data_IF_055340074902
#
_entry.id   IF_055340074902
#
_cell.length_a   1.000
_cell.length_b   1.000
_cell.length_c   1.000
_cell.angle_alpha   90.00
_cell.angle_beta   90.00
_cell.angle_gamma   90.00
#
_symmetry.space_group_name_H-M   'P 1'
#
loop_
_entity.id
_entity.type
_entity.pdbx_description
1 polymer ?
#
# COMPACT_ATOMS: atom_id res chain seq x y z
N UNK A 1 -6.21 7.43 13.28
CA UNK A 1 -7.19 6.77 12.26
C UNK A 1 -6.54 6.20 10.25
N UNK A 2 -5.71 6.62 9.91
CA UNK A 2 -5.16 6.29 8.66
C UNK A 2 -4.22 5.29 8.61
N UNK A 3 -3.11 5.55 9.78
CA UNK A 3 -2.48 5.22 10.00
C UNK A 3 -2.69 3.14 10.94
N UNK A 4 -3.63 3.51 11.64
CA UNK A 4 -3.77 2.47 11.87
C UNK A 4 -4.89 1.59 11.33
N UNK A 5 -5.25 1.64 9.77
CA UNK A 5 -6.01 1.15 9.38
C UNK A 5 -5.59 0.94 7.91
N UNK A 6 -4.34 1.69 7.77
CA UNK A 6 -2.90 1.28 6.79
C UNK A 6 -2.18 -0.11 7.52
N UNK A 7 -2.18 0.16 8.99
CA UNK A 7 -1.51 -1.19 9.95
C UNK A 7 -2.32 -2.59 9.56
N UNK A 8 -3.93 -2.41 10.06
CA UNK A 8 -4.52 -3.46 9.30
C UNK A 8 -4.80 -4.08 8.16
N UNK A 9 -4.43 -2.70 7.41
CA UNK A 9 -4.61 -3.22 5.98
C UNK A 9 -3.47 -4.01 5.32
N UNK A 10 -2.09 -3.67 5.52
CA UNK A 10 -0.96 -4.26 5.44
C UNK A 10 -0.90 -5.84 6.00
N UNK A 11 -1.29 -5.99 7.23
CA UNK A 11 -0.96 -6.85 7.69
C UNK A 11 -2.36 -7.98 7.70
N UNK A 12 -3.45 -7.89 6.63
CA UNK A 12 -4.46 -8.84 6.99
C UNK A 12 -3.89 -9.04 4.89
N UNK A 13 -3.16 -8.54 4.45
CA UNK A 13 -2.75 -9.02 3.49
C UNK A 13 -2.50 -10.10 2.90
N UNK A 14 -2.61 -11.39 2.05
CA UNK A 14 -1.78 -12.81 1.93
C UNK A 14 -0.18 -12.42 1.22
N UNK A 15 0.19 -13.99 1.41
CA UNK A 15 1.59 -13.64 0.83
C UNK A 15 1.69 -13.17 -1.18
N UNK A 16 1.04 -13.27 -1.24
CA UNK A 16 0.32 -13.28 -3.19
C UNK A 16 -0.04 -12.08 -2.65
N UNK A 17 -0.97 -11.24 -2.62
CA UNK A 17 -1.06 -9.84 -2.37
C UNK A 17 0.60 -9.11 -2.03
N UNK A 18 1.14 -9.85 -1.01
CA UNK A 18 2.14 -8.69 -1.02
C UNK A 18 3.29 -8.78 -1.82
N UNK A 19 3.64 -10.08 -2.33
CA UNK A 19 4.66 -10.01 -3.42
C UNK A 19 4.25 -9.51 -5.27
N UNK A 20 2.64 -9.67 -4.85
CA UNK A 20 2.35 -8.97 -6.40
C UNK A 20 2.31 -7.29 -5.79
N UNK A 21 2.42 -7.15 -4.84
CA UNK A 21 2.54 -4.99 -4.21
C UNK A 21 4.10 -4.96 -4.74
N UNK A 22 4.88 -6.32 -4.23
CA UNK A 22 6.63 -5.70 -4.70
C UNK A 22 6.84 -5.89 -6.09
N UNK A 23 5.80 -7.06 -6.91
CA UNK A 23 6.21 -7.07 -8.30
C UNK A 23 5.97 -5.15 -9.00
N UNK A 24 4.71 -4.91 -8.62
CA UNK A 24 3.85 -3.46 -8.77
C UNK A 24 5.11 -2.73 -8.44
N UNK A 25 5.95 -2.53 -7.06
CA UNK A 25 6.57 -1.32 -6.81
C UNK A 25 8.11 -1.16 -7.79
N UNK A 26 8.22 -2.64 -8.14
CA UNK A 26 9.62 -2.36 -9.12
C UNK A 26 9.10 -2.07 -10.22
N UNK A 27 8.16 -2.49 -10.61
CA UNK A 27 7.65 -1.61 -11.95
C UNK A 27 7.92 -0.09 -12.79
N UNK A 28 7.28 0.41 -11.06
CA UNK A 28 7.39 1.90 -10.81
C UNK A 28 8.68 2.56 -11.35
N UNK A 29 8.89 3.59 -12.37
CA UNK A 29 10.44 4.35 -12.27
C UNK A 29 9.82 5.61 -11.23
N UNK A 30 10.27 5.28 -10.24
CA UNK A 30 9.65 6.50 -9.48
C UNK A 30 10.84 6.51 -7.68
N UNK A 31 10.39 7.65 -7.18
CA UNK A 31 10.80 7.84 -5.72
C UNK A 31 10.07 6.34 -4.94
N UNK A 32 10.71 4.94 -4.72
CA UNK A 32 9.94 4.11 -3.76
C UNK A 32 10.21 3.95 -2.48
N UNK A 33 9.11 5.64 -1.96
CA UNK A 33 9.21 5.84 -0.68
C UNK A 33 8.26 5.03 -0.18
N UNK A 34 6.49 4.96 -0.68
CA UNK A 34 5.90 4.05 -0.50
C UNK A 34 5.92 2.64 -0.29
N UNK A 35 7.16 2.63 -1.62
CA UNK A 35 7.82 0.91 -1.07
C UNK A 35 8.17 0.60 0.06
N UNK A 36 9.59 1.49 0.20
CA UNK A 36 10.29 1.32 1.62
C UNK A 36 9.50 1.75 2.94
N UNK A 37 8.11 2.51 2.80
CA UNK A 37 7.47 2.56 4.15
C UNK A 37 6.85 1.14 4.30
N UNK A 38 6.46 0.27 2.86
CA UNK A 38 5.29 -0.59 3.29
C UNK A 38 6.37 -2.16 3.85
N UNK A 39 7.22 -1.95 3.44
CA UNK A 39 8.94 -2.96 4.03
C UNK A 39 8.79 -2.48 5.47
N UNK A 40 8.68 -1.27 5.98
CA UNK A 40 9.01 -1.26 6.94
C UNK A 40 8.05 -1.48 7.75
N UNK A 41 6.93 -1.59 7.53
CA UNK A 41 5.29 -1.90 8.12
C UNK A 41 5.38 -3.68 7.89
N UNK A 42 5.99 -4.47 6.76
CA UNK A 42 6.24 -5.91 7.11
C UNK A 42 7.43 -6.37 7.96
N UNK A 43 8.46 -5.46 7.62
CA UNK A 43 9.57 -5.63 8.84
C UNK A 43 9.42 -5.57 9.93
N UNK A 44 8.52 -4.34 10.61
CA UNK A 44 7.98 -4.11 12.01
C UNK A 44 7.34 -5.29 12.76
N UNK A 45 7.51 -5.83 13.75
CA UNK A 45 6.73 -6.91 14.75
C UNK A 45 5.55 -5.66 15.57
N UNK A 46 5.79 -4.15 14.88
CA UNK A 46 5.82 -3.06 15.84
C UNK A 46 4.53 -1.83 15.70
N UNK A 47 4.28 -1.58 16.83
CA UNK A 47 3.05 -0.54 16.81
C UNK A 47 3.25 0.53 15.81
N UNK A 48 2.52 1.42 15.23
CA UNK A 48 2.51 2.63 14.95
C UNK A 48 3.54 3.82 14.63
N UNK A 49 3.87 4.11 16.31
CA UNK A 49 4.64 4.87 16.27
C UNK A 49 6.10 4.59 16.28
N UNK A 50 6.65 3.58 16.45
CA UNK A 50 7.94 2.81 15.79
C UNK A 50 8.40 2.87 13.61
N UNK A 51 6.67 2.74 13.49
CA UNK A 51 6.90 2.39 11.92
C UNK A 51 7.24 3.87 11.77
N UNK A 52 6.78 5.00 12.38
CA UNK A 52 7.31 6.45 12.14
C UNK A 52 8.05 6.67 11.90
N UNK A 53 8.94 6.62 13.42
CA UNK A 53 10.04 6.72 13.31
C UNK A 53 11.10 6.32 12.93
N UNK A 54 11.73 5.22 12.51
CA UNK A 54 11.80 4.98 11.26
C UNK A 54 11.61 5.29 10.48
N UNK A 55 10.42 5.48 10.01
CA UNK A 55 10.60 6.36 8.35
C UNK A 55 11.12 7.50 8.22
N UNK A 56 10.70 8.39 9.20
CA UNK A 56 11.39 9.08 9.74
C UNK A 56 13.08 9.38 9.32
N UNK A 57 13.39 8.44 10.15
CA UNK A 57 15.23 8.41 10.74
C UNK A 57 15.60 7.92 9.06
N UNK A 58 14.89 7.69 8.06
CA UNK A 58 15.55 7.07 6.78
C UNK A 58 14.99 7.98 5.95
N UNK A 59 14.63 8.71 6.11
CA UNK A 59 13.86 9.85 5.13
C UNK A 59 13.43 10.98 5.73
N UNK A 60 13.92 11.74 6.29
CA UNK A 60 13.63 13.10 7.59
C UNK A 60 13.17 14.56 6.80
N UNK A 61 13.50 14.32 5.29
CA UNK A 61 12.96 15.11 4.63
C UNK A 61 11.62 15.12 4.12
N UNK A 62 11.53 13.56 3.83
CA UNK A 62 9.78 12.96 3.35
C UNK A 62 8.50 13.46 4.81
N UNK A 63 7.14 13.91 4.20
CA UNK A 63 6.01 13.42 5.09
C UNK A 63 5.85 12.22 5.26
N UNK A 64 5.60 11.87 6.69
CA UNK A 64 5.44 10.20 6.85
C UNK A 64 3.36 10.13 6.43
N UNK A 65 3.02 10.98 6.58
CA UNK A 65 1.66 10.97 6.19
C UNK A 65 1.40 11.00 5.01
N UNK A 66 1.81 11.86 3.91
CA UNK A 66 1.46 12.20 2.90
C UNK A 66 2.18 10.49 2.06
N UNK A 67 3.30 10.37 2.43
CA UNK A 67 3.80 8.92 2.49
C UNK A 67 2.08 7.96 2.52
N UNK A 68 2.43 7.45 3.93
CA UNK A 68 1.39 6.85 4.30
C UNK A 68 -0.47 6.55 3.66
N UNK A 69 -0.76 8.00 3.07
CA UNK A 69 -1.80 8.00 2.45
C UNK A 69 -1.69 7.83 1.25
N UNK A 70 -0.77 8.11 0.59
CA UNK A 70 -0.33 7.99 -1.04
C UNK A 70 -0.32 5.73 -1.03
N UNK A 71 0.61 5.37 -0.26
CA UNK A 71 0.50 3.94 0.21
C UNK A 71 -0.75 3.25 0.26
N UNK A 72 -1.45 3.74 1.10
CA UNK A 72 -3.10 3.52 1.29
C UNK A 72 -3.70 3.46 0.23
N UNK A 73 -3.56 4.74 -0.85
CA UNK A 73 -4.10 4.88 -2.01
C UNK A 73 -3.81 3.78 -2.98
N UNK A 74 -2.14 3.66 -3.27
CA UNK A 74 -2.13 2.56 -4.25
C UNK A 74 -2.61 1.17 -3.50
N UNK A 75 -2.16 0.63 -2.89
CA UNK A 75 -2.46 -0.31 -2.12
C UNK A 75 -3.72 -1.12 -2.21
N UNK A 76 -4.95 0.05 -1.71
CA UNK A 76 -6.20 -0.28 -2.22
C UNK A 76 -6.74 -0.12 -3.83
N UNK A 77 -6.06 0.76 -4.73
CA UNK A 77 -6.44 0.78 -6.15
C UNK A 77 -5.56 -0.68 -6.60
N UNK A 78 -4.46 -1.14 -6.05
CA UNK A 78 -4.06 -2.56 -6.62
C UNK A 78 -4.93 -3.57 -6.48
N UNK A 79 -5.37 -4.12 -4.70
CA UNK A 79 -6.56 -4.74 -4.69
C UNK A 79 -7.93 -4.65 -4.81
N UNK A 80 -8.53 -3.68 -5.78
CA UNK A 80 -9.41 -3.39 -6.32
C UNK A 80 -9.11 -3.76 -7.67
N UNK A 81 -8.27 -3.65 -8.47
CA UNK A 81 -7.79 -3.98 -9.64
C UNK A 81 -8.11 -5.40 -10.21
N UNK A 82 -7.44 -6.20 -8.78
CA UNK A 82 -6.83 -7.36 -8.67
C UNK A 82 -8.43 -8.49 -8.94
N UNK A 83 -9.38 -7.49 -7.77
CA UNK A 83 -10.42 -7.76 -7.45
C UNK A 83 -11.60 -8.22 -8.98
N UNK A 84 -11.39 -6.63 -9.70
CA UNK A 84 -11.66 -6.56 -11.27
C UNK A 84 -11.32 -7.34 -12.25
N UNK A 85 -10.53 -8.21 -12.42
CA UNK A 85 -9.31 -9.03 -12.97
C UNK A 85 -9.76 -10.42 -12.43
N UNK A 86 -10.46 -10.83 -11.32
CA UNK A 86 -10.48 -11.87 -11.08
C UNK A 86 -12.42 -11.96 -11.67
N UNK A 87 -13.03 -11.39 -11.58
CA UNK A 87 -14.16 -11.33 -11.41
C UNK A 87 -15.15 -10.60 -12.56
N UNK A 88 -15.63 -10.99 -13.89
CA UNK A 88 -16.14 -10.83 -15.07
C UNK A 88 -17.32 -10.55 -14.75
N UNK A 89 -17.93 -10.22 -13.88
CA UNK A 89 -19.61 -9.69 -13.86
C UNK A 89 -18.72 -8.24 -12.95
N UNK A 90 -17.79 -7.90 -12.00
CA UNK A 90 -17.52 -6.86 -11.49
C UNK A 90 -16.88 -6.35 -12.41
N UNK A 91 -16.23 -6.41 -13.25
CA UNK A 91 -15.20 -5.65 -14.32
C UNK A 91 -16.41 -4.94 -15.35
N UNK A 92 -17.46 -5.26 -15.58
CA UNK A 92 -18.77 -4.88 -16.41
C UNK A 92 -19.56 -3.84 -15.78
N UNK A 93 -19.78 -4.26 -14.26
CA UNK A 93 -20.81 -3.16 -13.26
C UNK A 93 -19.41 -1.95 -13.18
N UNK A 94 -17.87 -2.42 -12.95
CA UNK A 94 -17.17 -0.71 -12.60
C UNK A 94 -16.84 -0.36 -13.92
N UNK A 95 -17.10 -0.49 -14.89
CA UNK A 95 -17.09 0.23 -16.22
C UNK A 95 -18.45 1.10 -16.59
N UNK A 96 -19.02 0.57 -16.12
CA UNK A 96 -20.17 1.34 -16.14
C UNK A 96 -20.28 2.43 -14.72
N UNK A 97 -19.79 2.35 -13.65
CA UNK A 97 -19.54 2.91 -12.47
C UNK A 97 -18.45 4.29 -12.99
N UNK A 98 -17.95 3.74 -13.83
CA UNK A 98 -16.83 5.21 -14.30
C UNK A 98 -16.60 5.82 -15.56
N UNK A 99 -18.34 5.50 -16.08
CA UNK A 99 -18.68 6.70 -17.00
C UNK A 99 -19.77 7.93 -16.65
#
# INVERSE_FOLDING_TARGET
MLKDDLHKLITSLSASERRNFRSYCKQQSGSGLYASLFEIYISASAVNAEVESLFESKHPSISFDNTATYLFKVLTDMLTMSRIQQDKWFSQVFSVMKA
#
